data_IF_443171492666
#
_entry.id   IF_443171492666
#
_cell.length_a   1.000
_cell.length_b   1.000
_cell.length_c   1.000
_cell.angle_alpha   90.00
_cell.angle_beta   90.00
_cell.angle_gamma   90.00
#
_symmetry.space_group_name_H-M   'P 1'
#
loop_
_entity.id
_entity.type
_entity.pdbx_description
1 polymer ?
#
# COMPACT_ATOMS: atom_id res chain seq x y z
N UNK A 1 -26.11 7.98 5.53
CA UNK A 1 -24.88 7.67 5.97
C UNK A 1 -23.26 7.60 4.63
N UNK A 2 -23.56 8.32 3.56
CA UNK A 2 -23.14 8.43 2.40
C UNK A 2 -22.66 9.61 2.62
N UNK A 3 -23.32 11.01 2.92
CA UNK A 3 -22.53 12.07 3.34
C UNK A 3 -21.61 12.05 4.32
N UNK A 4 -21.90 11.17 5.44
CA UNK A 4 -21.29 11.01 6.87
C UNK A 4 -19.99 10.79 6.26
N UNK A 5 -19.94 9.84 4.93
CA UNK A 5 -18.43 8.89 4.71
C UNK A 5 -17.91 10.22 3.81
N UNK A 6 -18.75 10.68 3.22
CA UNK A 6 -17.75 11.60 2.39
C UNK A 6 -17.28 12.91 2.79
N UNK A 7 -17.83 12.89 4.45
CA UNK A 7 -17.68 14.27 4.88
C UNK A 7 -16.38 13.68 5.96
N UNK A 8 -16.16 12.62 6.32
CA UNK A 8 -14.98 11.80 6.97
C UNK A 8 -13.76 11.83 6.21
N UNK A 9 -13.74 11.45 4.61
CA UNK A 9 -13.17 11.22 3.95
C UNK A 9 -12.57 12.97 3.04
N UNK A 10 -12.85 14.07 3.53
CA UNK A 10 -12.78 15.13 2.75
C UNK A 10 -12.66 14.96 1.50
N UNK A 11 -14.42 14.58 0.75
CA UNK A 11 -14.24 14.20 -0.39
C UNK A 11 -15.43 15.55 -1.11
N UNK A 12 -14.95 16.75 -1.40
CA UNK A 12 -16.02 17.70 -1.89
C UNK A 12 -16.82 17.46 -3.00
N UNK A 13 -16.09 16.66 -3.98
CA UNK A 13 -16.93 16.20 -5.37
C UNK A 13 -18.18 14.89 -4.66
N UNK A 14 -17.99 14.81 -4.11
CA UNK A 14 -18.69 13.57 -3.54
C UNK A 14 -19.96 14.30 -2.60
N UNK A 15 -19.74 15.29 -1.95
CA UNK A 15 -20.43 15.70 -1.13
C UNK A 15 -21.76 16.49 -1.83
N UNK A 16 -20.99 17.25 -2.68
CA UNK A 16 -21.76 18.16 -3.65
C UNK A 16 -23.02 17.29 -4.43
N UNK A 17 -22.04 16.16 -5.09
CA UNK A 17 -22.77 15.18 -5.78
C UNK A 17 -24.04 14.56 -5.17
N UNK A 18 -23.92 14.70 -3.50
CA UNK A 18 -24.68 13.79 -3.03
C UNK A 18 -25.79 14.32 -2.35
N UNK A 19 -25.52 15.38 -2.12
CA UNK A 19 -26.54 16.73 -2.40
C UNK A 19 -27.07 17.29 -3.01
N UNK A 20 -26.72 17.29 -4.65
CA UNK A 20 -27.32 17.45 -6.08
C UNK A 20 -28.31 16.18 -6.01
N UNK A 21 -28.43 15.17 -5.53
CA UNK A 21 -29.21 13.94 -5.28
C UNK A 21 -30.11 13.90 -4.64
N UNK A 22 -30.30 14.66 -3.63
CA UNK A 22 -31.29 15.13 -2.39
C UNK A 22 -30.75 14.50 -1.21
N UNK A 23 -29.71 14.27 -1.09
CA UNK A 23 -29.18 13.88 0.87
C UNK A 23 -29.13 15.06 1.21
N UNK A 24 -29.96 14.58 3.03
CA UNK A 24 -30.45 15.61 3.66
C UNK A 24 -28.99 16.10 4.85
N UNK A 25 -28.79 17.28 4.34
CA UNK A 25 -27.05 17.80 5.24
C UNK A 25 -27.33 17.65 6.78
N UNK A 26 -28.44 17.32 6.86
CA UNK A 26 -29.24 17.15 8.44
C UNK A 26 -28.93 15.58 9.08
N UNK A 27 -28.76 14.86 7.92
CA UNK A 27 -29.03 13.37 8.10
C UNK A 27 -28.08 13.07 9.88
N UNK A 28 -28.71 12.19 10.53
CA UNK A 28 -27.99 11.81 11.82
C UNK A 28 -27.57 10.34 11.72
N UNK A 29 -25.93 10.02 12.58
CA UNK A 29 -25.94 8.46 12.56
C UNK A 29 -26.19 8.29 13.88
N UNK A 30 -25.91 7.07 14.51
CA UNK A 30 -26.81 6.32 15.58
C UNK A 30 -26.23 6.64 17.24
N UNK A 31 -24.79 7.57 17.06
CA UNK A 31 -24.49 8.41 17.93
C UNK A 31 -25.26 9.98 17.97
N UNK A 32 -26.08 10.01 16.91
CA UNK A 32 -26.80 11.36 16.57
C UNK A 32 -26.20 13.10 16.11
N UNK A 33 -24.53 12.09 15.62
CA UNK A 33 -23.86 13.21 14.64
C UNK A 33 -24.29 13.77 13.47
N UNK A 34 -24.20 14.74 12.80
CA UNK A 34 -24.25 15.16 12.07
C UNK A 34 -22.88 15.17 10.96
N UNK A 35 -23.25 15.05 9.37
CA UNK A 35 -22.08 15.25 8.36
C UNK A 35 -21.06 16.26 9.16
N UNK A 36 -21.82 17.40 9.51
CA UNK A 36 -20.75 18.67 10.35
C UNK A 36 -20.13 18.24 10.97
N UNK A 37 -20.38 17.35 12.27
CA UNK A 37 -19.23 16.54 12.92
C UNK A 37 -18.81 16.00 12.56
N UNK A 38 -18.61 14.85 11.42
CA UNK A 38 -17.61 14.22 10.53
C UNK A 38 -16.49 15.27 9.77
N UNK A 39 -17.19 16.51 9.43
CA UNK A 39 -16.41 17.11 9.26
C UNK A 39 -15.60 17.85 9.95
N UNK A 40 -15.62 18.41 10.83
CA UNK A 40 -15.20 19.05 12.10
C UNK A 40 -14.06 18.06 13.22
N UNK A 41 -14.54 16.57 13.12
CA UNK A 41 -13.30 15.90 13.86
C UNK A 41 -12.24 15.58 12.91
N UNK A 42 -12.40 15.77 11.62
CA UNK A 42 -11.14 15.60 10.18
C UNK A 42 -10.46 16.55 10.45
N UNK A 43 -11.09 18.13 10.94
CA UNK A 43 -10.34 19.12 10.31
C UNK A 43 -10.41 19.53 9.25
N UNK A 44 -11.61 19.27 8.20
CA UNK A 44 -11.62 19.48 7.43
C UNK A 44 -11.97 21.37 6.99
N UNK A 45 -11.41 22.39 6.75
CA UNK A 45 -12.21 23.58 7.19
C UNK A 45 -12.88 23.82 5.65
N UNK A 46 -12.77 23.50 4.01
CA UNK A 46 -13.11 23.57 3.23
C UNK A 46 -14.60 22.83 2.88
N UNK A 47 -14.96 21.31 3.76
CA UNK A 47 -16.23 20.79 4.20
C UNK A 47 -16.87 21.79 4.69
N UNK A 48 -16.28 22.05 6.42
CA UNK A 48 -17.31 22.93 7.20
C UNK A 48 -17.70 24.20 6.50
N UNK A 49 -17.07 24.84 5.81
CA UNK A 49 -17.37 26.19 5.12
C UNK A 49 -18.27 25.76 4.01
N UNK A 50 -18.38 24.92 3.04
CA UNK A 50 -19.79 24.05 2.65
C UNK A 50 -20.50 23.95 2.83
N UNK A 51 -20.59 22.65 3.93
CA UNK A 51 -21.97 21.89 4.81
C UNK A 51 -22.40 23.39 5.36
N UNK A 52 -21.78 24.40 5.62
CA UNK A 52 -22.88 25.66 6.39
C UNK A 52 -23.15 26.05 5.19
N UNK A 53 -22.50 26.82 4.44
CA UNK A 53 -23.10 27.52 3.17
C UNK A 53 -24.60 26.49 2.49
N UNK A 54 -24.33 25.28 2.57
CA UNK A 54 -25.64 24.24 2.57
C UNK A 54 -26.85 24.40 3.42
N UNK A 55 -26.34 25.17 4.80
CA UNK A 55 -27.59 25.20 5.73
C UNK A 55 -27.07 24.14 6.84
N UNK A 56 -26.26 23.66 7.05
CA UNK A 56 -26.09 23.14 8.28
C UNK A 56 -26.13 24.02 9.03
N UNK A 57 -26.51 23.32 10.57
CA UNK A 57 -26.47 24.05 12.05
C UNK A 57 -25.76 23.65 12.53
N UNK A 58 -24.48 24.68 12.72
CA UNK A 58 -23.21 25.26 13.01
C UNK A 58 -23.15 24.42 14.64
N UNK A 59 -24.63 24.89 15.51
CA UNK A 59 -24.93 24.61 16.79
C UNK A 59 -25.51 22.99 17.01
N UNK A 60 -25.54 21.88 16.37
CA UNK A 60 -26.27 20.29 15.80
C UNK A 60 -25.60 19.94 17.02
N UNK A 61 -26.48 19.05 18.08
CA UNK A 61 -25.74 18.36 19.23
C UNK A 61 -25.93 17.11 19.22
N UNK A 62 -25.08 16.59 19.29
CA UNK A 62 -24.99 14.68 19.57
C UNK A 62 -26.18 14.27 20.32
N UNK A 63 -26.27 13.15 20.83
CA UNK A 63 -26.76 12.22 21.39
C UNK A 63 -26.13 12.76 23.33
N UNK A 64 -24.49 13.10 23.12
CA UNK A 64 -23.76 13.35 24.41
C UNK A 64 -23.97 14.97 24.38
N UNK A 65 -24.31 15.35 24.05
CA UNK A 65 -24.95 17.26 23.86
C UNK A 65 -23.11 17.96 23.01
N UNK A 66 -22.60 16.87 22.48
CA UNK A 66 -21.60 17.71 21.91
C UNK A 66 -21.90 18.48 20.22
N UNK A 67 -21.15 19.34 20.12
CA UNK A 67 -21.20 19.72 18.74
C UNK A 67 -20.06 19.77 17.68
N UNK A 68 -20.05 20.35 16.50
CA UNK A 68 -19.16 20.05 15.94
C UNK A 68 -18.04 20.90 15.90
N UNK A 69 -18.11 22.03 17.02
CA UNK A 69 -17.38 22.60 17.64
C UNK A 69 -16.35 22.18 18.56
N UNK A 70 -17.01 21.41 19.42
CA UNK A 70 -16.08 20.01 20.66
C UNK A 70 -15.25 19.62 19.67
N UNK A 71 -15.88 18.59 18.48
CA UNK A 71 -15.00 17.70 18.21
C UNK A 71 -13.66 18.57 17.11
N UNK A 72 -14.09 19.33 16.89
CA UNK A 72 -12.54 19.95 16.25
C UNK A 72 -11.87 20.96 17.42
N UNK A 73 -12.01 20.99 18.43
CA UNK A 73 -11.42 21.75 19.52
C UNK A 73 -10.85 20.56 20.05
N UNK A 74 -11.39 19.41 20.40
CA UNK A 74 -10.97 17.95 20.92
C UNK A 74 -9.80 17.06 19.89
N UNK A 75 -9.90 17.52 19.04
CA UNK A 75 -8.86 17.34 17.90
C UNK A 75 -7.51 17.95 18.08
N UNK A 76 -8.08 19.52 17.89
CA UNK A 76 -6.52 20.07 17.77
C UNK A 76 -6.74 20.94 16.44
N UNK A 77 -8.28 21.19 15.97
CA UNK A 77 -7.91 21.71 14.77
C UNK A 77 -8.84 22.84 14.79
N UNK A 78 -7.57 24.15 15.58
CA UNK A 78 -7.85 25.51 15.67
C UNK A 78 -8.87 26.49 14.84
N UNK A 79 -8.16 26.05 13.51
CA UNK A 79 -8.58 26.76 12.44
C UNK A 79 -10.16 26.74 12.09
N UNK A 80 -10.70 25.65 12.04
CA UNK A 80 -11.71 24.89 11.62
C UNK A 80 -12.89 24.95 13.35
N UNK A 81 -12.27 25.17 14.29
CA UNK A 81 -13.18 25.55 15.62
C UNK A 81 -13.61 27.05 15.33
N UNK A 82 -12.47 28.36 14.59
CA UNK A 82 -12.15 29.24 14.74
C UNK A 82 -13.57 29.70 13.37
N UNK A 83 -13.38 28.96 12.54
CA UNK A 83 -14.09 29.03 11.36
C UNK A 83 -15.88 28.53 11.76
N UNK A 84 -16.25 27.34 12.53
CA UNK A 84 -17.28 27.39 12.97
C UNK A 84 -18.01 28.27 14.39
N UNK A 85 -16.84 29.44 14.92
CA UNK A 85 -17.27 30.21 16.08
C UNK A 85 -17.91 31.86 15.00
N UNK A 86 -17.08 31.19 13.71
CA UNK A 86 -17.18 32.87 12.66
C UNK A 86 -18.73 32.34 12.47
N UNK A 87 -18.91 31.18 12.02
CA UNK A 87 -20.21 31.00 11.55
C UNK A 87 -21.67 30.49 12.56
N UNK A 88 -21.23 31.32 14.05
CA UNK A 88 -22.29 31.43 14.99
C UNK A 88 -22.35 29.87 15.69
N UNK A 89 -21.25 29.40 16.00
CA UNK A 89 -21.52 27.73 16.53
C UNK A 89 -20.49 28.55 18.04
N UNK A 90 -21.39 27.74 19.09
CA UNK A 90 -20.84 28.56 20.61
C UNK A 90 -20.30 27.17 21.27
N UNK A 91 -19.07 27.96 22.03
CA UNK A 91 -18.63 26.55 23.20
C UNK A 91 -19.22 26.09 23.90
N UNK A 92 -20.70 26.09 24.48
CA UNK A 92 -21.54 25.70 25.35
C UNK A 92 -22.29 23.83 24.28
N UNK A 93 -22.26 23.15 25.20
CA UNK A 93 -22.82 21.85 24.79
C UNK A 93 -24.17 22.01 24.68
N UNK A 94 -25.06 21.73 23.97
CA UNK A 94 -26.64 21.43 22.97
C UNK A 94 -26.88 20.88 24.07
N UNK A 95 -28.10 20.60 23.56
CA UNK A 95 -29.24 19.85 24.99
C UNK A 95 -28.82 18.62 24.25
N UNK A 96 -29.29 17.31 25.40
CA UNK A 96 -28.85 15.87 25.27
C UNK A 96 -29.70 15.14 24.76
N UNK A 97 -29.91 14.57 23.33
CA UNK A 97 -31.50 14.66 22.82
C UNK A 97 -31.71 12.99 22.86
N UNK A 98 -31.73 12.57 24.33
CA UNK A 98 -32.29 10.67 24.32
C UNK A 98 -33.67 10.79 24.32
N UNK A 99 -34.13 10.22 23.96
CA UNK A 99 -35.76 10.38 23.80
C UNK A 99 -35.77 9.54 25.04
N UNK A 100 -37.11 10.18 26.01
CA UNK A 100 -37.63 9.30 27.13
C UNK A 100 -38.26 8.12 27.16
N UNK A 101 -38.33 7.75 26.05
CA UNK A 101 -38.81 6.76 25.73
C UNK A 101 -38.55 5.27 25.83
N UNK A 102 -37.17 4.65 25.52
CA UNK A 102 -36.27 3.42 25.83
C UNK A 102 -37.36 2.45 26.86
N UNK A 103 -38.13 1.54 26.16
CA UNK A 103 -38.51 0.78 27.57
C UNK A 103 -37.42 0.44 28.31
N UNK A 104 -38.09 0.53 29.96
CA UNK A 104 -37.46 -0.07 31.09
C UNK A 104 -37.39 -1.50 30.85
N UNK A 105 -36.15 -2.44 29.67
CA UNK A 105 -36.15 -3.54 29.81
C UNK A 105 -35.69 -4.59 31.45
N UNK A 106 -36.25 -4.78 32.49
CA UNK A 106 -35.96 -5.15 33.49
C UNK A 106 -35.08 -6.38 33.77
N UNK A 107 -34.04 -6.03 32.87
CA UNK A 107 -32.90 -7.87 32.91
C UNK A 107 -32.18 -7.44 32.38
N UNK A 108 -32.03 -6.48 31.96
CA UNK A 108 -29.87 -5.88 31.65
C UNK A 108 -29.10 -5.73 32.68
N UNK A 109 -29.91 -5.52 33.87
CA UNK A 109 -28.99 -5.07 34.85
C UNK A 109 -28.66 -5.63 35.90
N UNK A 110 -29.14 -7.15 35.89
CA UNK A 110 -29.02 -7.57 36.53
C UNK A 110 -27.90 -9.07 36.51
N UNK A 111 -27.19 -8.81 35.08
CA UNK A 111 -25.96 -9.07 34.75
C UNK A 111 -24.87 -8.16 35.35
N UNK A 112 -23.66 -8.51 36.06
CA UNK A 112 -21.92 -7.73 36.05
C UNK A 112 -21.68 -6.96 34.54
N UNK A 113 -22.31 -5.78 34.34
CA UNK A 113 -21.99 -5.36 33.09
C UNK A 113 -20.54 -4.05 33.51
N UNK A 114 -19.25 -4.68 32.97
CA UNK A 114 -18.14 -3.80 32.74
C UNK A 114 -18.08 -2.93 33.00
N UNK A 115 -18.94 -1.89 33.39
CA UNK A 115 -18.46 0.05 33.18
C UNK A 115 -18.15 0.12 34.82
N UNK A 116 -18.44 -0.77 35.97
CA UNK A 116 -17.92 -0.72 37.22
C UNK A 116 -16.67 -1.24 38.29
N UNK A 117 -15.67 -1.89 37.56
CA UNK A 117 -14.35 -1.62 37.55
C UNK A 117 -13.80 -0.90 37.35
N UNK A 118 -12.84 -0.44 38.05
CA UNK A 118 -11.65 0.66 37.66
C UNK A 118 -10.70 -0.45 37.27
N UNK A 119 -11.02 -1.33 37.02
CA UNK A 119 -9.97 -2.62 36.34
C UNK A 119 -10.22 -2.96 34.93
N UNK A 120 -11.74 -3.03 34.88
CA UNK A 120 -11.76 -3.56 33.07
C UNK A 120 -11.66 -2.53 32.40
N UNK A 121 -11.57 -1.09 32.82
CA UNK A 121 -11.36 -0.21 31.43
C UNK A 121 -9.77 0.42 31.44
N UNK A 122 -9.08 0.17 32.55
CA UNK A 122 -7.81 0.03 32.66
C UNK A 122 -7.15 -0.79 32.08
N UNK A 123 -8.30 -2.15 31.38
CA UNK A 123 -7.41 -3.35 31.38
C UNK A 123 -8.15 -3.35 29.70
N UNK A 124 -9.50 -2.59 29.54
CA UNK A 124 -9.63 -2.83 28.28
C UNK A 124 -8.52 -1.49 27.89
N UNK A 125 -8.18 -0.15 28.26
CA UNK A 125 -7.39 0.63 27.19
C UNK A 125 -5.88 0.27 27.30
N UNK A 126 -5.43 -0.91 28.21
CA UNK A 126 -4.18 -1.52 28.04
C UNK A 126 -4.34 -2.78 27.43
N UNK A 127 -5.64 -3.11 27.04
CA UNK A 127 -5.80 -4.23 25.88
C UNK A 127 -5.93 -3.23 24.63
N UNK A 128 -6.35 -1.68 24.21
CA UNK A 128 -6.46 -1.43 23.04
C UNK A 128 -4.86 -0.56 22.52
N UNK A 129 -4.49 -0.31 23.78
CA UNK A 129 -2.91 0.47 23.53
C UNK A 129 -2.60 -0.97 23.40
N UNK A 130 -1.90 -1.96 23.68
CA UNK A 130 -1.67 -3.27 23.77
C UNK A 130 -1.84 -3.94 21.90
N UNK A 131 -3.29 -3.78 21.82
CA UNK A 131 -3.75 -4.28 20.22
C UNK A 131 -3.65 -3.39 19.49
N UNK A 132 -2.96 -1.53 19.78
CA UNK A 132 -2.87 -0.50 18.64
C UNK A 132 -1.20 -0.63 18.83
N UNK A 133 -0.40 -0.64 19.89
CA UNK A 133 1.02 -0.96 19.83
C UNK A 133 1.32 -2.43 18.79
N UNK A 134 1.02 -3.33 18.86
CA UNK A 134 1.06 -4.45 18.73
C UNK A 134 0.83 -4.60 16.78
N UNK A 135 -0.88 -3.89 16.73
CA UNK A 135 -0.92 -3.12 14.96
C UNK A 135 0.00 -2.01 14.41
N UNK A 136 0.33 -1.36 15.38
CA UNK A 136 1.75 -0.61 15.03
C UNK A 136 3.13 -1.04 15.48
N UNK A 137 3.53 -1.67 15.98
CA UNK A 137 4.85 -2.96 15.40
C UNK A 137 4.38 -3.75 14.08
N UNK A 138 2.96 -4.66 14.24
CA UNK A 138 2.68 -4.98 12.67
C UNK A 138 3.12 -4.14 11.30
N UNK A 139 2.25 -2.72 11.68
CA UNK A 139 2.41 -1.56 10.89
C UNK A 139 4.12 -1.22 10.29
N UNK A 140 5.08 -1.31 11.81
CA UNK A 140 6.47 -1.22 11.31
C UNK A 140 7.05 -2.58 11.13
N UNK A 141 6.34 -3.65 11.11
CA UNK A 141 7.18 -5.07 10.53
C UNK A 141 6.52 -4.97 9.42
N UNK A 142 5.29 -3.92 9.14
CA UNK A 142 4.73 -3.82 7.30
C UNK A 142 5.63 -2.97 6.76
N UNK A 143 6.34 -1.86 7.38
CA UNK A 143 7.35 -0.75 7.15
C UNK A 143 8.21 -1.70 6.60
N UNK A 144 8.45 -2.60 6.39
CA UNK A 144 9.49 -3.72 5.73
C UNK A 144 9.11 -3.72 4.38
N UNK A 145 9.61 -1.76 3.40
CA UNK A 145 8.88 -1.45 2.44
C UNK A 145 8.53 -1.99 1.32
N UNK A 146 7.81 -1.89 0.76
CA UNK A 146 7.13 -3.06 -0.13
C UNK A 146 7.10 -2.30 -1.79
N UNK A 147 8.30 -2.96 -2.65
CA UNK A 147 8.43 -2.09 -3.85
C UNK A 147 8.34 -2.13 -5.20
N UNK A 148 7.90 -3.29 -5.68
CA UNK A 148 7.60 -3.52 -6.63
C UNK A 148 6.50 -4.88 -7.44
N UNK A 149 5.80 -4.89 -8.02
CA UNK A 149 5.52 -5.84 -8.74
C UNK A 149 5.47 -6.17 -10.25
N UNK A 150 5.55 -6.95 -10.70
CA UNK A 150 5.32 -7.73 -11.96
C UNK A 150 3.96 -7.89 -12.24
N UNK A 151 3.40 -6.76 -13.47
CA UNK A 151 2.05 -7.07 -13.74
C UNK A 151 1.68 -7.69 -15.06
N UNK A 152 2.79 -7.85 -15.54
CA UNK A 152 3.02 -8.59 -17.08
C UNK A 152 3.93 -9.24 -17.24
N UNK A 153 4.11 -10.50 -17.15
CA UNK A 153 2.86 -11.40 -17.66
C UNK A 153 2.27 -11.25 -15.82
N UNK A 154 1.04 -11.37 -15.64
CA UNK A 154 0.58 -11.71 -14.09
C UNK A 154 1.14 -12.25 -13.60
N UNK A 155 1.86 -11.36 -12.28
CA UNK A 155 2.72 -12.78 -11.44
C UNK A 155 1.98 -13.02 -10.53
N UNK A 156 1.90 -14.21 -9.26
CA UNK A 156 1.23 -14.62 -8.02
C UNK A 156 0.24 -13.75 -7.64
N UNK A 157 1.46 -12.27 -7.32
CA UNK A 157 1.07 -11.30 -5.95
C UNK A 157 -0.37 -10.72 -6.77
N UNK A 158 0.14 -10.08 -8.29
CA UNK A 158 -0.72 -9.61 -9.31
C UNK A 158 -2.26 -10.37 -9.14
N UNK A 159 -1.97 -11.50 -9.48
CA UNK A 159 -3.29 -12.49 -9.18
C UNK A 159 -3.99 -11.71 -7.68
N UNK A 160 -3.51 -12.04 -6.74
CA UNK A 160 -3.92 -12.37 -5.62
C UNK A 160 -4.31 -10.76 -5.42
N UNK A 161 -3.71 -9.70 -5.89
CA UNK A 161 -4.33 -8.50 -5.78
C UNK A 161 -5.57 -8.24 -6.38
N UNK A 162 -5.70 -8.72 -7.80
CA UNK A 162 -6.84 -8.91 -8.67
C UNK A 162 -7.83 -9.69 -7.94
N UNK A 163 -7.64 -10.77 -7.39
CA UNK A 163 -8.99 -11.28 -6.72
C UNK A 163 -9.02 -11.09 -5.96
N UNK A 164 -8.27 -10.72 -4.26
CA UNK A 164 -9.36 -10.39 -2.96
C UNK A 164 -9.30 -9.18 -3.06
N UNK A 165 -8.58 -8.06 -4.01
CA UNK A 165 -8.47 -6.61 -3.70
C UNK A 165 -8.27 -6.00 -2.65
N UNK A 166 -6.56 -6.76 -1.84
CA UNK A 166 -6.39 -6.53 -0.96
C UNK A 166 -5.81 -5.41 -0.50
N UNK A 167 -6.47 -4.27 0.11
CA UNK A 167 -6.36 -2.68 0.65
C UNK A 167 -5.15 -2.52 1.36
N UNK A 168 -4.32 -3.28 1.31
CA UNK A 168 -2.84 -3.53 1.93
C UNK A 168 -1.92 -3.29 0.71
N UNK A 169 -1.70 -2.15 -0.21
CA UNK A 169 -0.77 -2.21 -1.83
C UNK A 169 0.82 -3.12 -1.38
N UNK A 170 1.28 -2.68 0.14
CA UNK A 170 2.45 -3.26 0.93
C UNK A 170 2.27 -5.35 0.64
N UNK A 171 1.28 -5.54 0.61
CA UNK A 171 1.16 -7.08 0.73
C UNK A 171 0.79 -7.41 -0.82
N UNK A 172 1.26 -6.73 -1.88
CA UNK A 172 0.91 -6.81 -3.24
C UNK A 172 2.50 -7.24 -3.42
N UNK A 173 3.32 -6.29 -3.05
CA UNK A 173 4.87 -6.78 -3.46
C UNK A 173 5.51 -7.87 -3.24
N UNK A 174 5.92 -8.94 -3.54
CA UNK A 174 6.48 -10.18 -2.80
C UNK A 174 7.59 -9.73 -3.33
N UNK A 175 8.43 -10.86 -1.31
CA UNK A 175 9.56 -10.14 -1.39
C UNK A 175 10.09 -8.77 -0.70
N UNK A 176 10.64 -9.02 0.09
CA UNK A 176 10.77 -7.78 0.95
C UNK A 176 11.95 -7.79 2.05
N UNK A 177 12.64 -6.07 2.62
CA UNK A 177 12.67 -6.96 4.08
C UNK A 177 12.96 -7.96 5.03
N UNK A 178 11.70 -8.82 5.20
CA UNK A 178 11.53 -9.71 6.19
C UNK A 178 11.70 -11.21 5.03
N UNK A 179 12.22 -11.08 3.97
CA UNK A 179 12.69 -12.32 3.31
C UNK A 179 13.78 -12.48 3.25
N UNK A 180 14.77 -11.39 3.48
CA UNK A 180 16.03 -10.88 3.34
C UNK A 180 16.44 -10.81 4.81
N UNK A 181 15.76 -10.16 5.93
CA UNK A 181 16.41 -10.27 7.27
C UNK A 181 15.39 -10.48 8.08
N UNK A 182 15.67 -11.18 9.35
CA UNK A 182 14.93 -11.64 10.32
C UNK A 182 15.62 -10.77 11.65
N UNK A 183 14.27 -9.71 12.12
CA UNK A 183 15.00 -8.35 12.90
C UNK A 183 16.39 -7.87 12.79
N UNK A 184 17.44 -8.17 11.63
CA UNK A 184 18.03 -7.52 11.60
C UNK A 184 19.35 -8.78 12.13
N UNK A 185 19.03 -9.63 12.44
CA UNK A 185 19.57 -11.29 12.98
C UNK A 185 20.52 -11.77 12.25
N UNK A 186 19.92 -11.93 10.61
CA UNK A 186 20.75 -12.87 9.32
C UNK A 186 21.92 -11.56 8.48
N UNK A 187 22.71 -12.14 8.19
CA UNK A 187 24.14 -11.58 7.68
C UNK A 187 24.76 -11.84 6.50
N UNK A 188 24.42 -11.10 5.49
CA UNK A 188 24.82 -11.77 4.56
C UNK A 188 25.94 -12.08 4.12
N UNK A 189 25.47 -13.42 2.83
CA UNK A 189 24.78 -13.63 2.19
C UNK A 189 23.62 -14.16 2.24
N UNK A 190 22.88 -15.01 3.49
CA UNK A 190 21.98 -15.72 4.23
C UNK A 190 20.86 -15.24 3.73
N UNK A 191 19.56 -15.74 3.78
CA UNK A 191 18.49 -15.21 3.12
C UNK A 191 17.01 -15.35 4.35
N UNK A 192 16.90 -14.82 4.98
CA UNK A 192 14.85 -15.67 5.35
C UNK A 192 13.93 -15.77 4.61
N UNK A 193 14.41 -16.42 3.26
CA UNK A 193 13.75 -16.73 2.16
C UNK A 193 13.53 -18.69 2.40
N UNK A 194 11.91 -18.41 2.08
CA UNK A 194 11.18 -20.06 2.26
C UNK A 194 11.71 -20.25 0.09
N UNK A 195 11.09 -19.30 -1.03
CA UNK A 195 11.16 -19.36 -2.11
C UNK A 195 11.61 -18.50 -2.88
N UNK A 196 11.94 -19.10 -3.78
CA UNK A 196 12.22 -17.94 -5.18
C UNK A 196 11.13 -17.22 -5.31
N UNK A 197 10.12 -17.21 -4.81
CA UNK A 197 8.85 -16.48 -5.45
C UNK A 197 8.47 -15.49 -3.87
N UNK A 198 9.77 -15.02 -3.28
CA UNK A 198 9.40 -14.16 -2.32
C UNK A 198 8.38 -14.14 -1.00
N UNK A 199 8.24 -15.13 -0.53
CA UNK A 199 7.68 -15.77 0.68
C UNK A 199 9.01 -15.78 1.57
N UNK A 200 8.81 -15.27 2.78
CA UNK A 200 9.76 -14.98 4.15
C UNK A 200 10.07 -16.68 4.40
N UNK A 201 10.91 -17.03 4.85
CA UNK A 201 11.09 -18.96 5.80
C UNK A 201 10.26 -19.04 6.01
N UNK A 202 8.91 -18.65 7.02
CA UNK A 202 7.81 -18.51 7.95
C UNK A 202 7.05 -18.53 6.73
N UNK A 203 6.85 -18.37 5.55
CA UNK A 203 5.70 -17.29 4.95
C UNK A 203 5.50 -19.04 3.74
N UNK A 204 4.31 -18.78 3.28
CA UNK A 204 4.32 -20.28 2.14
C UNK A 204 3.00 -19.52 1.13
N UNK A 205 2.53 -18.53 0.97
CA UNK A 205 1.53 -17.53 0.21
C UNK A 205 1.88 -17.41 -1.18
N UNK A 206 3.08 -17.36 -1.79
CA UNK A 206 3.22 -16.95 -2.82
C UNK A 206 3.89 -18.50 -3.78
N UNK A 207 4.61 -19.67 -2.92
CA UNK A 207 5.08 -20.67 -3.02
C UNK A 207 3.82 -21.94 -4.17
N UNK A 208 2.89 -21.50 -3.78
CA UNK A 208 1.89 -22.37 -4.59
C UNK A 208 1.88 -22.06 -6.24
N UNK A 209 1.50 -22.58 -7.17
CA UNK A 209 1.64 -22.02 -8.19
C UNK A 209 -0.14 -21.63 -8.18
N UNK A 210 -0.20 -20.76 -8.99
CA UNK A 210 -1.24 -19.74 -9.49
C UNK A 210 -1.79 -20.09 -10.77
N UNK A 211 -2.61 -18.92 -11.06
CA UNK A 211 -2.64 -19.20 -12.74
C UNK A 211 -2.10 -18.67 -13.51
N UNK A 212 -1.87 -19.27 -15.05
CA UNK A 212 -1.31 -18.70 -15.87
C UNK A 212 -1.14 -17.30 -16.37
N UNK A 213 -0.22 -16.83 -16.26
CA UNK A 213 0.08 -14.82 -16.37
C UNK A 213 0.04 -15.20 -17.91
N UNK A 214 0.91 -15.65 -18.56
CA UNK A 214 1.08 -15.88 -20.12
C UNK A 214 1.83 -16.96 -20.73
N UNK A 215 1.09 -17.45 -21.84
CA UNK A 215 1.85 -18.21 -22.71
C UNK A 215 2.86 -17.78 -24.45
N UNK A 216 3.73 -17.89 -23.97
CA UNK A 216 4.44 -17.81 -24.94
C UNK A 216 5.35 -18.85 -26.15
N UNK A 217 5.97 -18.63 -26.61
CA UNK A 217 6.95 -19.50 -27.96
C UNK A 217 8.27 -19.11 -27.63
N UNK A 218 8.70 -20.76 -27.69
CA UNK A 218 10.47 -20.58 -26.99
C UNK A 218 11.18 -19.74 -28.46
N UNK A 219 12.18 -19.25 -27.96
CA UNK A 219 12.62 -18.38 -28.94
C UNK A 219 12.34 -17.39 -28.68
N UNK A 220 11.00 -16.78 -28.44
CA UNK A 220 10.69 -15.46 -28.24
C UNK A 220 11.37 -14.72 -27.38
N UNK A 221 11.00 -13.11 -28.04
CA UNK A 221 11.43 -12.19 -26.97
C UNK A 221 10.46 -11.54 -26.65
N UNK A 222 10.13 -11.47 -24.86
CA UNK A 222 9.02 -11.15 -24.65
C UNK A 222 9.08 -9.81 -23.57
N UNK A 223 8.12 -9.37 -23.55
CA UNK A 223 8.43 -7.96 -22.49
C UNK A 223 7.66 -8.10 -21.08
N UNK A 224 8.21 -7.69 -20.04
CA UNK A 224 7.67 -8.27 -18.84
C UNK A 224 7.54 -6.39 -18.73
N UNK A 225 6.57 -5.91 -18.04
CA UNK A 225 6.12 -4.77 -17.15
C UNK A 225 5.68 -5.04 -15.75
N UNK A 226 6.31 -3.88 -14.63
CA UNK A 226 7.04 -4.05 -13.51
C UNK A 226 6.84 -1.95 -13.24
N UNK A 227 5.81 -2.63 -11.90
CA UNK A 227 5.99 -0.98 -11.85
C UNK A 227 6.57 -1.08 -10.09
N UNK A 228 6.93 -0.13 -9.77
CA UNK A 228 7.80 0.29 -8.52
C UNK A 228 6.67 1.37 -7.84
N UNK A 229 6.56 0.99 -6.56
CA UNK A 229 5.89 1.69 -5.42
C UNK A 229 6.98 2.70 -4.87
N UNK A 230 8.22 2.74 -4.92
CA UNK A 230 9.00 3.36 -4.28
C UNK A 230 10.08 2.78 -5.22
N UNK A 231 10.96 3.23 -6.03
CA UNK A 231 11.66 2.97 -6.84
C UNK A 231 12.90 3.51 -6.41
N UNK A 232 14.07 2.58 -6.14
CA UNK A 232 15.30 2.16 -5.63
C UNK A 232 16.34 2.58 -6.94
N UNK A 233 17.13 3.15 -6.85
CA UNK A 233 18.50 2.86 -7.62
C UNK A 233 18.46 0.78 -7.31
N UNK A 234 18.68 0.24 -9.02
CA UNK A 234 19.09 -0.96 -8.48
C UNK A 234 18.81 -1.98 -9.29
N UNK A 235 18.68 -2.90 -9.67
CA UNK A 235 19.34 -4.13 -11.31
C UNK A 235 17.94 -5.21 -10.84
N UNK A 236 17.29 -5.26 -12.42
CA UNK A 236 16.50 -6.14 -12.53
C UNK A 236 17.00 -7.40 -13.13
N UNK A 237 16.61 -8.32 -12.69
CA UNK A 237 16.82 -9.96 -13.43
C UNK A 237 15.47 -10.40 -13.77
N UNK A 238 15.79 -11.47 -14.97
CA UNK A 238 14.52 -12.17 -15.33
C UNK A 238 15.10 -13.84 -15.08
N UNK A 239 14.62 -14.75 -15.07
CA UNK A 239 14.51 -16.26 -15.06
C UNK A 239 13.58 -16.99 -14.84
N UNK A 240 14.26 -18.16 -16.20
CA UNK A 240 12.92 -19.34 -16.20
C UNK A 240 13.31 -20.42 -15.19
N UNK A 241 12.01 -20.95 -14.48
CA UNK A 241 12.35 -21.84 -13.79
C UNK A 241 11.69 -23.22 -13.93
N UNK A 242 12.12 -24.48 -13.67
CA UNK A 242 11.02 -25.52 -13.35
C UNK A 242 10.20 -24.71 -12.30
N UNK A 243 8.85 -25.76 -12.04
CA UNK A 243 7.42 -25.32 -11.38
C UNK A 243 7.92 -25.41 -9.62
N UNK A 244 8.64 -26.57 -9.36
CA UNK A 244 8.91 -26.80 -8.10
C UNK A 244 10.00 -26.11 -7.62
N UNK A 245 10.80 -25.40 -8.81
CA UNK A 245 12.30 -25.35 -8.02
C UNK A 245 11.87 -24.12 -7.03
N UNK A 246 13.00 -24.29 -6.06
CA UNK A 246 12.64 -23.22 -4.78
C UNK A 246 14.64 -22.71 -4.67
N UNK A 247 15.41 -22.75 -5.55
CA UNK A 247 16.70 -22.06 -5.41
C UNK A 247 17.12 -21.36 -6.80
N UNK A 248 17.62 -20.25 -6.61
CA UNK A 248 17.89 -19.88 -7.94
C UNK A 248 18.54 -20.80 -8.90
N UNK A 249 19.68 -21.82 -7.96
CA UNK A 249 20.38 -22.62 -8.80
C UNK A 249 19.88 -23.88 -10.35
N UNK A 250 18.65 -23.67 -9.59
CA UNK A 250 17.66 -24.49 -10.44
C UNK A 250 16.96 -23.47 -11.75
N UNK A 251 17.05 -22.41 -11.93
CA UNK A 251 16.94 -21.32 -12.86
C UNK A 251 17.42 -21.18 -13.60
N UNK A 252 17.17 -21.19 -15.18
CA UNK A 252 18.11 -20.36 -16.18
C UNK A 252 17.74 -19.01 -16.29
N UNK A 253 18.54 -18.01 -16.43
CA UNK A 253 18.89 -16.89 -16.63
C UNK A 253 18.29 -16.00 -17.80
N UNK A 254 17.07 -15.36 -18.00
CA UNK A 254 16.92 -14.55 -19.32
C UNK A 254 18.20 -13.91 -19.83
N UNK A 255 18.69 -13.66 -20.89
CA UNK A 255 19.48 -12.80 -21.69
C UNK A 255 18.76 -11.53 -22.21
N UNK A 256 19.29 -10.34 -22.29
CA UNK A 256 19.10 -9.31 -22.84
C UNK A 256 18.34 -9.53 -24.66
N UNK A 257 17.72 -9.57 -25.42
CA UNK A 257 18.07 -9.21 -26.61
C UNK A 257 18.71 -8.21 -27.34
N UNK A 258 19.38 -7.24 -26.63
CA UNK A 258 20.46 -6.52 -27.18
C UNK A 258 21.75 -6.88 -26.97
N UNK A 259 21.31 -8.09 -26.37
CA UNK A 259 23.18 -8.77 -26.47
C UNK A 259 23.79 -8.33 -24.75
N UNK A 260 23.45 -7.00 -24.31
CA UNK A 260 23.91 -6.20 -23.20
C UNK A 260 23.89 -7.27 -21.68
N UNK A 261 23.79 -8.51 -21.61
CA UNK A 261 23.94 -9.67 -20.59
C UNK A 261 22.37 -10.09 -20.05
N UNK A 262 22.40 -10.21 -19.01
CA UNK A 262 21.36 -10.66 -18.20
C UNK A 262 20.61 -9.82 -17.22
N UNK A 263 21.05 -8.48 -17.19
CA UNK A 263 20.35 -7.75 -16.33
C UNK A 263 20.03 -6.46 -17.02
N UNK A 264 19.17 -5.76 -16.43
CA UNK A 264 18.87 -4.17 -16.71
C UNK A 264 19.16 -3.47 -15.12
N UNK A 265 19.65 -2.03 -15.64
CA UNK A 265 19.90 -1.64 -14.62
C UNK A 265 18.96 0.18 -14.10
N UNK A 266 18.71 0.20 -13.46
CA UNK A 266 17.66 1.14 -13.02
C UNK A 266 18.51 2.52 -13.27
N UNK A 267 17.90 3.56 -14.07
CA UNK A 267 18.72 5.00 -13.81
C UNK A 267 18.62 5.62 -12.19
N UNK A 268 19.34 6.32 -11.93
CA UNK A 268 19.01 7.28 -11.11
C UNK A 268 17.97 8.19 -10.84
N UNK A 269 17.09 8.54 -9.94
CA UNK A 269 15.71 8.88 -9.26
C UNK A 269 16.38 10.09 -8.45
N UNK A 270 15.85 11.26 -8.59
CA UNK A 270 15.98 12.43 -7.78
C UNK A 270 15.12 12.43 -6.76
N UNK A 271 15.92 11.72 -5.54
CA UNK A 271 14.61 11.95 -4.12
C UNK A 271 16.05 11.52 -2.93
N UNK A 272 15.32 11.67 -1.77
CA UNK A 272 16.35 10.89 -0.56
C UNK A 272 16.76 9.93 -0.47
N UNK A 273 17.82 9.50 -1.00
CA UNK A 273 18.84 8.11 -1.02
C UNK A 273 18.21 7.85 -2.35
N UNK A 274 18.47 8.31 -3.53
CA UNK A 274 17.77 7.95 -4.73
C UNK A 274 16.77 6.93 -4.68
N UNK A 275 15.89 7.13 -3.88
CA UNK A 275 14.30 6.81 -3.66
C UNK A 275 13.53 7.41 -4.57
N UNK A 276 12.73 7.56 -5.30
CA UNK A 276 11.75 7.80 -5.92
C UNK A 276 9.82 7.16 -5.47
N UNK A 277 9.12 8.38 -5.22
CA UNK A 277 7.82 7.41 -5.50
C UNK A 277 7.43 7.10 -7.00
N UNK A 278 6.26 6.33 -7.49
CA UNK A 278 6.62 5.27 -8.91
C UNK A 278 5.54 6.08 -9.15
N UNK A 279 5.26 7.47 -9.18
CA UNK A 279 4.68 8.37 -10.14
C UNK A 279 5.74 9.46 -10.55
N UNK A 280 6.71 9.71 -10.25
CA UNK A 280 7.84 10.57 -10.70
C UNK A 280 8.78 9.66 -11.63
N UNK A 281 9.32 10.35 -12.69
CA UNK A 281 10.23 9.76 -13.47
C UNK A 281 11.48 9.72 -13.27
N UNK A 282 12.46 8.61 -13.34
CA UNK A 282 13.78 8.87 -13.57
C UNK A 282 14.56 10.17 -13.92
N UNK A 283 15.91 10.57 -13.70
CA UNK A 283 16.45 11.96 -13.65
C UNK A 283 16.40 11.92 -15.41
N UNK A 284 17.16 10.71 -15.85
CA UNK A 284 17.22 10.55 -17.35
C UNK A 284 16.54 9.98 -18.08
N UNK A 285 15.24 10.24 -19.24
CA UNK A 285 14.42 9.58 -20.02
C UNK A 285 14.99 9.21 -20.87
N UNK A 286 16.41 9.25 -21.49
CA UNK A 286 17.01 9.67 -22.19
C UNK A 286 17.95 8.27 -22.91
N UNK A 287 17.83 7.65 -23.85
CA UNK A 287 18.89 6.68 -24.39
C UNK A 287 18.57 5.01 -23.00
N UNK A 288 17.55 4.79 -22.43
CA UNK A 288 16.88 3.78 -21.45
C UNK A 288 16.72 2.57 -22.15
N UNK A 289 17.80 1.38 -21.90
CA UNK A 289 17.61 0.04 -22.57
C UNK A 289 16.41 -0.50 -22.21
N UNK A 290 15.00 -0.25 -21.28
CA UNK A 290 13.73 -0.21 -21.82
C UNK A 290 12.70 0.91 -22.01
N UNK A 291 11.75 0.12 -22.46
CA UNK A 291 10.82 1.35 -22.00
C UNK A 291 9.71 1.47 -20.86
N UNK A 292 9.74 2.86 -20.61
CA UNK A 292 9.06 3.64 -20.54
C UNK A 292 7.98 4.06 -20.24
N UNK A 293 6.76 3.56 -19.55
CA UNK A 293 5.16 4.18 -19.86
C UNK A 293 4.15 4.73 -18.67
N UNK A 294 3.37 4.73 -18.78
CA UNK A 294 2.15 5.39 -17.72
C UNK A 294 1.18 4.07 -17.60
N UNK A 295 1.07 3.27 -16.34
CA UNK A 295 0.29 2.78 -15.79
C UNK A 295 -1.24 3.10 -16.31
N UNK A 296 -2.48 3.04 -17.02
CA UNK A 296 -3.60 3.01 -17.85
C UNK A 296 -4.35 2.34 -15.72
N UNK A 297 -5.48 2.51 -16.39
CA UNK A 297 -6.57 2.32 -15.49
C UNK A 297 -6.49 0.56 -15.74
N UNK A 298 -5.86 -0.16 -14.37
CA UNK A 298 -6.37 -1.37 -14.07
C UNK A 298 -7.98 -1.63 -13.27
N UNK A 299 -8.45 -2.27 -14.81
CA UNK A 299 -9.80 -2.02 -14.75
C UNK A 299 -10.89 -2.57 -13.58
N UNK A 300 -11.92 -1.33 -13.39
CA UNK A 300 -12.65 -1.68 -11.99
C UNK A 300 -13.09 -2.72 -11.98
N UNK A 301 -13.24 -3.40 -11.12
CA UNK A 301 -14.65 -4.74 -10.27
C UNK A 301 -15.37 -3.91 -10.44
N UNK A 302 -16.27 -4.74 -9.96
CA UNK A 302 -18.24 -4.16 -9.64
C UNK A 302 -17.78 -4.24 -8.39
N UNK A 303 -18.43 -3.04 -8.11
CA UNK A 303 -18.03 -2.58 -6.50
C UNK A 303 -16.71 -1.79 -5.86
N UNK A 304 -16.05 -1.94 -6.55
CA UNK A 304 -14.99 -1.13 -5.68
C UNK A 304 -14.89 0.67 -5.74
N UNK A 305 -14.56 0.86 -4.52
CA UNK A 305 -14.43 2.46 -4.46
C UNK A 305 -13.41 3.29 -5.51
N UNK A 306 -13.98 4.18 -6.03
CA UNK A 306 -13.63 4.95 -7.32
C UNK A 306 -11.44 5.11 -6.66
N UNK A 307 -10.98 5.41 -5.41
CA UNK A 307 -9.87 5.43 -5.21
C UNK A 307 -8.88 4.30 -4.89
N UNK A 308 -9.89 3.36 -4.25
CA UNK A 308 -8.79 2.07 -4.24
C UNK A 308 -8.07 1.01 -5.65
N UNK A 309 -9.42 1.39 -6.74
CA UNK A 309 -8.69 0.68 -7.71
C UNK A 309 -8.47 1.61 -8.96
N UNK A 310 -7.33 3.01 -8.42
CA UNK A 310 -6.99 3.84 -8.81
C UNK A 310 -5.48 3.55 -8.14
N UNK A 311 -5.04 2.79 -7.64
CA UNK A 311 -3.57 3.22 -6.99
C UNK A 311 -2.16 3.00 -7.45
N UNK A 312 -3.18 2.34 -8.86
CA UNK A 312 -1.30 2.37 -9.68
C UNK A 312 -1.27 3.28 -10.81
N UNK A 313 -2.28 3.85 -10.93
CA UNK A 313 -3.02 4.96 -12.17
C UNK A 313 -2.15 5.82 -12.04
N UNK A 314 -1.22 6.33 -13.26
CA UNK A 314 -0.40 7.01 -13.45
C UNK A 314 1.20 6.72 -12.84
N UNK A 315 1.36 5.84 -12.33
CA UNK A 315 2.39 5.14 -12.04
C UNK A 315 3.63 4.81 -13.09
N UNK A 316 4.64 5.07 -13.24
CA UNK A 316 5.93 4.74 -14.06
C UNK A 316 5.97 2.83 -14.06
N UNK A 317 5.44 2.83 -15.57
CA UNK A 317 5.55 0.90 -16.07
C UNK A 317 7.28 0.79 -16.74
N UNK A 318 7.63 -0.14 -16.69
CA UNK A 318 9.01 0.06 -16.69
C UNK A 318 9.03 -1.61 -17.67
N UNK A 319 8.53 -1.65 -18.74
CA UNK A 319 8.74 -2.77 -19.72
C UNK A 319 10.46 -2.94 -19.89
N UNK A 320 10.80 -3.97 -19.48
CA UNK A 320 11.95 -5.32 -20.60
C UNK A 320 12.09 -6.30 -20.88
N UNK A 321 12.76 -6.01 -22.04
CA UNK A 321 12.65 -7.21 -23.10
C UNK A 321 13.58 -8.00 -22.92
N UNK A 322 13.11 -9.31 -22.83
CA UNK A 322 13.87 -11.10 -22.47
C UNK A 322 13.98 -11.63 -23.66
N UNK A 323 14.61 -12.60 -23.75
CA UNK A 323 15.00 -13.49 -25.14
C UNK A 323 14.83 -14.92 -24.65
N UNK A 324 13.34 -15.54 -24.56
CA UNK A 324 13.38 -16.35 -24.07
C UNK A 324 14.32 -18.46 -25.17
N UNK A 325 14.75 -18.95 -24.05
CA UNK A 325 15.27 -19.87 -24.75
C UNK A 325 15.20 -20.25 -25.62
N UNK A 326 15.34 -21.03 -26.90
CA UNK A 326 15.17 -21.82 -28.27
C UNK A 326 14.87 -23.12 -27.60
N UNK A 327 15.55 -23.52 -26.87
CA UNK A 327 15.63 -25.47 -26.69
C UNK A 327 14.75 -25.35 -25.03
N UNK A 328 13.82 -24.78 -25.05
CA UNK A 328 13.08 -25.50 -23.48
C UNK A 328 11.71 -24.92 -23.95
N UNK A 329 10.84 -25.91 -23.65
CA UNK A 329 9.44 -25.69 -23.63
C UNK A 329 8.65 -26.27 -22.24
N UNK A 330 7.48 -25.63 -21.39
CA UNK A 330 6.97 -26.16 -20.21
C UNK A 330 5.67 -26.15 -20.43
N UNK A 331 4.46 -26.77 -20.44
CA UNK A 331 3.45 -26.74 -19.48
C UNK A 331 2.98 -25.32 -18.65
N UNK A 332 3.59 -25.31 -17.54
CA UNK A 332 3.70 -24.96 -16.74
C UNK A 332 5.09 -24.28 -15.95
N UNK A 333 5.61 -23.38 -16.01
CA UNK A 333 6.86 -22.83 -15.02
C UNK A 333 7.04 -21.61 -14.74
N UNK A 334 7.88 -21.53 -14.01
CA UNK A 334 8.08 -20.17 -13.11
C UNK A 334 9.06 -18.65 -14.03
N UNK A 335 8.14 -17.88 -14.30
CA UNK A 335 9.41 -16.64 -14.78
C UNK A 335 9.10 -15.81 -13.18
N UNK A 336 10.65 -15.94 -13.32
CA UNK A 336 11.05 -15.27 -11.73
C UNK A 336 11.46 -14.18 -12.07
N UNK A 337 10.94 -12.99 -11.25
CA UNK A 337 11.62 -12.04 -11.39
C UNK A 337 12.83 -11.52 -9.94
N UNK A 338 13.81 -10.63 -10.15
CA UNK A 338 14.39 -10.74 -9.14
C UNK A 338 14.96 -9.24 -8.98
N UNK A 339 14.74 -8.07 -8.25
CA UNK A 339 14.84 -7.08 -8.08
C UNK A 339 15.77 -6.53 -6.81
N UNK A 340 17.33 -6.07 -7.24
CA UNK A 340 18.68 -5.78 -6.10
C UNK A 340 18.46 -4.48 -5.89
N UNK A 341 18.03 -3.74 -5.04
CA UNK A 341 18.58 -2.52 -4.64
C UNK A 341 20.05 -1.60 -4.46
N UNK A 342 19.95 -0.87 -4.84
CA UNK A 342 21.13 0.29 -4.10
C UNK A 342 21.24 1.29 -3.89
N UNK A 343 20.06 2.26 -3.06
CA UNK A 343 19.42 3.13 -2.94
C UNK A 343 20.46 3.20 -1.36
N UNK A 344 20.87 2.55 -0.54
CA UNK A 344 21.54 2.62 0.22
C UNK A 344 23.15 2.66 -0.48
N UNK A 345 23.72 3.50 -0.42
CA UNK A 345 25.18 3.90 -0.40
C UNK A 345 25.80 3.72 0.81
N UNK A 346 26.07 2.01 0.51
CA UNK A 346 26.58 1.24 1.94
C UNK A 346 28.18 1.20 1.67
N UNK A 347 29.21 1.32 2.46
CA UNK A 347 30.26 1.00 2.63
C UNK A 347 30.85 -0.26 2.35
N UNK A 348 31.97 -0.31 0.94
CA UNK A 348 32.71 0.40 1.06
C UNK A 348 32.78 0.67 -0.54
N UNK A 349 31.82 0.85 -1.55
CA UNK A 349 32.34 0.79 -2.83
C UNK A 349 32.63 2.32 -2.99
N UNK A 350 32.36 3.70 -2.21
CA UNK A 350 32.29 4.51 -2.40
C UNK A 350 33.28 5.27 -1.49
N UNK A 351 34.58 5.35 -2.28
CA UNK A 351 35.53 7.60 -1.57
C UNK A 351 34.22 8.42 -1.59
N UNK A 352 33.89 8.84 -0.72
CA UNK A 352 32.97 10.15 -0.55
C UNK A 352 33.21 10.95 -2.21
N UNK A 353 32.46 11.81 -2.17
CA UNK A 353 30.77 11.75 -2.24
C UNK A 353 30.42 10.38 -3.35
N UNK A 354 28.79 10.50 -2.54
CA UNK A 354 27.87 9.50 -3.51
C UNK A 354 27.94 9.85 -5.10
N UNK A 355 28.61 10.50 -6.13
CA UNK A 355 28.81 10.49 -7.32
C UNK A 355 29.15 9.39 -8.54
N UNK A 356 27.90 8.71 -9.12
CA UNK A 356 27.75 7.86 -9.30
C UNK A 356 27.69 6.50 -9.37
N UNK A 357 27.15 5.38 -9.18
CA UNK A 357 27.48 4.10 -8.90
C UNK A 357 28.31 3.69 -9.72
N UNK A 358 29.81 3.37 -9.02
CA UNK A 358 30.66 2.58 -10.31
C UNK A 358 30.53 1.02 -11.05
N UNK A 359 29.14 0.76 -9.90
CA UNK A 359 29.06 -0.71 -10.48
C UNK A 359 27.69 -1.10 -9.96
N UNK A 360 26.70 -2.18 -10.20
CA UNK A 360 25.45 -2.20 -9.31
C UNK A 360 25.99 -3.89 -8.62
N UNK A 361 26.79 -3.90 -7.78
CA UNK A 361 27.15 -5.20 -7.34
C UNK A 361 27.32 -4.45 -5.92
N UNK A 362 26.37 -5.53 -4.92
CA UNK A 362 26.84 -5.44 -3.64
C UNK A 362 27.99 -5.45 -3.13
N UNK A 363 28.40 -4.54 -2.57
CA UNK A 363 29.60 -4.03 -2.33
C UNK A 363 30.24 -4.46 -0.67
N UNK A 364 29.19 -4.48 0.06
CA UNK A 364 28.99 -5.29 1.71
C UNK A 364 30.31 -5.95 1.92
N UNK A 365 31.01 -5.96 2.84
CA UNK A 365 31.69 -6.98 3.37
C UNK A 365 30.58 -8.25 3.57
N UNK A 366 30.68 -9.73 3.76
CA UNK A 366 30.05 -10.53 4.58
C UNK A 366 29.62 -9.86 5.83
N UNK A 367 28.90 -9.74 6.73
CA UNK A 367 28.21 -9.45 7.69
C UNK A 367 28.00 -7.90 7.51
N UNK A 368 27.98 -7.14 7.12
CA UNK A 368 27.01 -6.14 6.40
C UNK A 368 25.58 -5.96 6.15
N UNK A 369 25.14 -4.75 6.35
CA UNK A 369 23.84 -4.74 6.49
C UNK A 369 23.36 -4.64 5.18
N UNK A 370 21.90 -5.15 5.24
CA UNK A 370 22.06 -6.29 3.81
C UNK A 370 20.71 -4.90 2.65
N UNK A 371 21.48 -5.30 1.52
CA UNK A 371 20.68 -4.33 0.32
C UNK A 371 19.32 -4.95 0.09
N UNK A 372 17.64 -4.62 0.27
CA UNK A 372 16.33 -4.46 -0.05
C UNK A 372 16.54 -5.72 -1.47
N UNK A 373 15.61 -6.53 -1.37
CA UNK A 373 15.37 -7.66 -2.31
C UNK A 373 14.04 -8.09 -2.62
N UNK A 374 13.34 -8.12 -3.96
CA UNK A 374 11.98 -8.19 -4.33
C UNK A 374 11.89 -9.31 -5.30
N UNK A 375 11.12 -10.27 -5.05
CA UNK A 375 11.10 -11.75 -5.78
C UNK A 375 9.71 -11.77 -6.08
N UNK A 376 9.34 -12.18 -7.24
CA UNK A 376 8.30 -12.60 -7.93
C UNK A 376 8.40 -13.71 -8.72
N UNK A 377 6.85 -14.10 -8.60
CA UNK A 377 6.95 -15.14 -9.63
C UNK A 377 5.25 -14.87 -10.52
N UNK A 378 5.76 -15.14 -11.90
CA UNK A 378 3.97 -15.35 -12.80
C UNK A 378 4.43 -16.89 -13.66
N UNK A 379 3.01 -17.87 -13.18
CA UNK A 379 3.65 -19.09 -13.59
C UNK A 379 2.92 -18.98 -15.00
N UNK A 380 3.87 -19.42 -16.18
CA UNK A 380 3.55 -19.30 -17.66
C UNK A 380 4.16 -20.35 -18.41
N UNK A 381 3.41 -20.44 -19.64
CA UNK A 381 3.56 -21.60 -20.62
C UNK A 381 4.21 -21.24 -21.68
N UNK A 382 5.45 -21.72 -21.80
CA UNK A 382 6.37 -22.15 -23.33
C UNK A 382 5.95 -23.30 -24.16
N UNK A 383 5.75 -22.45 -25.26
CA UNK A 383 5.51 -23.80 -26.24
C UNK A 383 6.39 -23.91 -27.33
N UNK A 384 6.38 -24.75 -27.94
CA UNK A 384 7.19 -25.10 -29.70
C UNK A 384 7.19 -23.94 -30.57
#
# INVERSE_FOLDING_TARGET
MKLHRACHNKQLDEVLRLVDAGADISEVEAAGNTPLHSAAYEGWSEGVELLLQLGAKANASNNAGDTPWHWATNMGWDEVASLLERNGATKQKGQVLVPEHVPKVKDFYSKECWAHHPKPYADFMAFKQKERAELEAERKKAQAAAHMVMFNPKSRPWYDYLLNYNYNPHAVFAGGVKSVSKDGQLQWPKRNMYSICGDAAEERKWDKPGQLGGTYKKGQVISTDIVFAQNHLGRVHMRLCPLDAKAVKDCVPLRRPDGKGVTYDLPWTKGWYGVTDGFTPPVSTKNLDFKLSKMQLVGKPQGCAAWSCDQFRGMYVYSFNWQLPKDFTCEKCKLQLYYLTASRCWPPCQKEPCTKPVGYEFCGKPGATYPEEFWNCADVKITS
#
